data_IF_529885640794
#
_entry.id   IF_529885640794
#
_cell.length_a   1.000
_cell.length_b   1.000
_cell.length_c   1.000
_cell.angle_alpha   90.00
_cell.angle_beta   90.00
_cell.angle_gamma   90.00
#
_symmetry.space_group_name_H-M   'P 1'
#
loop_
_entity.id
_entity.type
_entity.pdbx_description
1 polymer ?
#
# COMPACT_ATOMS: atom_id res chain seq x y z
N UNK A 1 -20.37 -11.77 23.96
CA UNK A 1 -19.81 -11.15 22.50
C UNK A 1 -20.90 -9.80 22.22
N UNK A 2 -21.45 -8.44 22.23
CA UNK A 2 -22.57 -7.86 21.62
C UNK A 2 -22.61 -7.63 20.42
N UNK A 3 -23.71 -7.58 19.67
CA UNK A 3 -23.77 -7.37 18.30
C UNK A 3 -23.28 -6.41 17.58
N UNK A 4 -23.14 -5.54 18.35
CA UNK A 4 -22.64 -3.48 18.13
C UNK A 4 -21.11 -4.03 18.15
N UNK A 5 -20.73 -4.61 18.95
CA UNK A 5 -19.31 -4.89 18.85
C UNK A 5 -18.26 -5.75 17.98
N UNK A 6 -19.39 -7.08 17.59
CA UNK A 6 -18.40 -7.83 16.23
C UNK A 6 -18.85 -6.72 15.27
N UNK A 7 -19.37 -6.14 14.85
CA UNK A 7 -19.76 -5.21 13.80
C UNK A 7 -18.48 -4.42 13.58
N UNK A 8 -18.42 -3.67 14.84
CA UNK A 8 -17.35 -2.64 15.00
C UNK A 8 -16.14 -3.18 14.72
N UNK A 9 -15.48 -4.70 15.03
CA UNK A 9 -14.03 -5.63 14.69
C UNK A 9 -14.20 -5.71 13.32
N UNK A 10 -15.44 -6.05 13.09
CA UNK A 10 -15.30 -6.35 11.23
C UNK A 10 -15.03 -5.55 10.82
N UNK A 11 -15.48 -4.55 10.82
CA UNK A 11 -15.00 -2.80 9.57
C UNK A 11 -14.00 -2.60 10.40
N UNK A 12 -13.31 -2.49 10.96
CA UNK A 12 -11.90 -2.22 11.58
C UNK A 12 -11.17 -3.18 10.64
N UNK A 13 -11.17 -4.53 11.16
CA UNK A 13 -10.79 -5.31 9.83
C UNK A 13 -10.58 -5.37 8.53
N UNK A 14 -11.38 -4.97 8.02
CA UNK A 14 -11.99 -5.04 6.61
C UNK A 14 -11.13 -4.01 6.13
N UNK A 15 -10.81 -2.44 6.83
CA UNK A 15 -10.06 -1.11 6.36
C UNK A 15 -8.41 -1.48 6.76
N UNK A 16 -8.48 -2.22 7.33
CA UNK A 16 -6.80 -2.59 7.95
C UNK A 16 -6.79 -3.63 6.67
N UNK A 17 -7.15 -5.12 6.33
CA UNK A 17 -7.12 -5.58 5.32
C UNK A 17 -7.03 -4.80 4.01
N UNK A 18 -7.56 -4.14 3.79
CA UNK A 18 -7.79 -3.36 2.43
C UNK A 18 -6.71 -2.27 1.97
N UNK A 19 -6.18 -1.73 3.24
CA UNK A 19 -5.14 -0.85 3.08
C UNK A 19 -4.01 -1.71 2.54
N UNK A 20 -4.01 -3.12 3.56
CA UNK A 20 -2.61 -3.62 3.13
C UNK A 20 -2.76 -4.16 2.17
N UNK A 21 -4.16 -4.93 1.14
CA UNK A 21 -4.20 -5.49 0.10
C UNK A 21 -3.64 -4.58 -0.65
N UNK A 22 -4.26 -3.55 -1.07
CA UNK A 22 -3.87 -2.07 -1.67
C UNK A 22 -2.38 -1.64 -1.78
N UNK A 23 -1.63 -2.10 -0.77
CA UNK A 23 -0.25 -1.69 -0.39
C UNK A 23 0.82 -2.94 -1.48
N UNK A 24 -0.11 -4.37 -1.17
CA UNK A 24 0.40 -5.83 -1.81
C UNK A 24 0.40 -5.29 -3.11
N UNK A 25 -0.84 -4.88 -3.83
CA UNK A 25 -0.95 -4.99 -4.81
C UNK A 25 -0.36 -3.69 -5.60
N UNK A 26 -0.19 -2.79 -5.05
CA UNK A 26 0.59 -1.44 -5.74
C UNK A 26 2.29 -1.91 -5.59
N UNK A 27 2.68 -2.93 -4.96
CA UNK A 27 4.05 -3.08 -4.56
C UNK A 27 3.87 -4.20 -6.07
N UNK A 28 3.38 -5.19 -6.14
CA UNK A 28 3.01 -6.14 -7.13
C UNK A 28 2.98 -5.74 -8.50
N UNK A 29 2.17 -4.73 -8.84
CA UNK A 29 2.22 -3.45 -10.14
C UNK A 29 3.52 -2.80 -10.24
N UNK A 30 4.17 -2.77 -9.46
CA UNK A 30 5.33 -1.53 -9.61
C UNK A 30 4.59 -0.19 -9.19
N UNK A 31 3.34 -0.17 -9.10
CA UNK A 31 3.03 1.42 -8.49
C UNK A 31 3.36 1.68 -6.83
N UNK A 32 4.54 1.48 -7.01
CA UNK A 32 5.36 2.10 -5.83
C UNK A 32 6.81 2.55 -6.17
N UNK A 33 7.17 3.62 -6.40
CA UNK A 33 8.13 4.38 -6.69
C UNK A 33 7.96 5.60 -6.38
N UNK A 34 9.36 6.23 -6.02
CA UNK A 34 9.74 7.81 -6.07
C UNK A 34 8.24 8.77 -6.83
N UNK A 35 7.66 9.44 -6.27
CA UNK A 35 6.88 10.32 -7.15
C UNK A 35 7.38 11.11 -8.10
N UNK A 36 8.57 11.37 -8.20
CA UNK A 36 9.46 12.04 -9.21
C UNK A 36 9.10 10.91 -10.43
N UNK A 37 8.26 10.89 -11.38
CA UNK A 37 8.66 9.89 -12.43
C UNK A 37 9.75 9.19 -13.01
N UNK A 38 10.55 7.77 -12.23
CA UNK A 38 11.42 7.25 -12.82
C UNK A 38 12.29 7.89 -13.37
N UNK A 39 11.79 8.26 -14.75
CA UNK A 39 12.00 8.46 -15.98
C UNK A 39 12.85 9.60 -16.31
N UNK A 40 12.83 10.50 -15.30
CA UNK A 40 13.33 11.64 -15.04
C UNK A 40 13.91 12.12 -13.79
N UNK A 41 14.23 11.24 -13.08
CA UNK A 41 14.48 11.94 -11.97
C UNK A 41 15.64 11.94 -11.55
N UNK A 42 16.39 12.90 -10.85
CA UNK A 42 17.47 13.05 -11.02
C UNK A 42 18.37 11.99 -10.36
N UNK A 43 17.79 11.33 -8.84
CA UNK A 43 18.53 10.92 -8.66
C UNK A 43 18.37 9.03 -8.84
N UNK A 44 18.03 9.06 -9.89
CA UNK A 44 17.60 7.61 -10.85
C UNK A 44 18.93 6.57 -10.59
N UNK A 45 19.85 7.06 -11.29
CA UNK A 45 21.39 6.04 -10.51
C UNK A 45 21.57 5.46 -9.31
N UNK A 46 20.57 6.12 -7.96
CA UNK A 46 20.84 5.44 -6.87
C UNK A 46 19.50 5.18 -6.47
N UNK A 47 18.37 5.21 -6.72
CA UNK A 47 17.33 4.32 -6.66
C UNK A 47 17.56 3.15 -7.11
N UNK A 48 17.85 2.95 -8.36
CA UNK A 48 18.29 1.23 -8.91
C UNK A 48 19.88 0.82 -8.70
N UNK A 49 19.91 0.77 -7.35
CA UNK A 49 21.35 -0.22 -7.30
C UNK A 49 21.35 -1.73 -8.16
N UNK A 50 21.81 -2.20 -8.97
CA UNK A 50 21.81 -3.23 -9.07
C UNK A 50 22.23 -4.14 -7.91
#
# INVERSE_FOLDING_TARGET
MNLPTLIGILIIVAVVAAIVAKGVWNKKHHKGGCGCGCDHCPNGGACHTK
#
